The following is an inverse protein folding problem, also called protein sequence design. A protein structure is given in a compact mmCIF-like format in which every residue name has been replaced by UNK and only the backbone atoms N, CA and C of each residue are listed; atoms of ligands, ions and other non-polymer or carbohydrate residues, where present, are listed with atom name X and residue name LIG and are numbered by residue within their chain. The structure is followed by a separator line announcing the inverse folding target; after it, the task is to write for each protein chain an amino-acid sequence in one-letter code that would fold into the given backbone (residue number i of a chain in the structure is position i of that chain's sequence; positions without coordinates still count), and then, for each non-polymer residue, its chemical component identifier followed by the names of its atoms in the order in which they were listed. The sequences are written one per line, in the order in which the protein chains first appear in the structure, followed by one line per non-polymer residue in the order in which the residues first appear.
data_IF_963214907263
#
_entry.id   IF_963214907263
#
_cell.length_a   1.000
_cell.length_b   1.000
_cell.length_c   1.000
_cell.angle_alpha   90.00
_cell.angle_beta   90.00
_cell.angle_gamma   90.00
#
_symmetry.space_group_name_H-M   'P 1'
#
loop_
_entity.id
_entity.type
_entity.pdbx_description
1 polymer ?
#
# COMPACT_ATOMS: atom_id res chain seq x y z
N UNK A 1 -1.16 2.56 -35.31
CA UNK A 1 -0.42 2.34 -34.14
C UNK A 1 -0.32 3.44 -32.89
N UNK A 2 -2.14 2.46 -32.25
CA UNK A 2 -2.44 3.58 -31.64
C UNK A 2 -2.79 2.41 -30.10
N UNK A 3 -2.10 1.61 -30.08
CA UNK A 3 -2.83 0.50 -29.07
C UNK A 3 -1.65 0.46 -28.13
N UNK A 4 0.00 0.88 -28.44
CA UNK A 4 0.50 0.51 -27.50
C UNK A 4 0.41 1.75 -26.38
N UNK A 5 0.39 2.78 -26.42
CA UNK A 5 0.21 3.76 -24.97
C UNK A 5 -1.35 3.25 -24.77
N UNK A 6 -2.58 2.81 -25.24
CA UNK A 6 -3.50 2.05 -24.88
C UNK A 6 -3.10 1.18 -23.79
N UNK A 7 -2.77 0.16 -24.37
CA UNK A 7 -2.49 -1.32 -23.42
C UNK A 7 -1.34 -0.58 -22.25
N UNK A 8 -0.66 0.40 -22.44
CA UNK A 8 0.43 0.86 -21.32
C UNK A 8 -0.74 1.36 -19.95
N UNK A 9 -1.30 1.99 -20.92
CA UNK A 9 -2.64 2.83 -19.64
C UNK A 9 -3.21 1.66 -19.05
N UNK A 10 -4.31 0.99 -20.04
CA UNK A 10 -4.70 -0.16 -19.08
C UNK A 10 -3.83 -1.12 -18.10
N UNK A 11 -2.60 -1.01 -18.20
CA UNK A 11 -1.50 -2.13 -17.34
C UNK A 11 -1.58 -1.31 -16.31
N UNK A 12 -1.54 0.30 -16.06
CA UNK A 12 -1.08 0.90 -15.09
C UNK A 12 -2.58 0.83 -14.05
N UNK A 13 -3.83 0.27 -14.76
CA UNK A 13 -5.07 0.46 -13.42
C UNK A 13 -5.09 -1.32 -13.61
N UNK A 14 -4.64 -2.54 -13.97
CA UNK A 14 -4.37 -3.82 -13.96
C UNK A 14 -4.28 -4.26 -12.16
N UNK A 15 -3.91 -3.45 -11.51
CA UNK A 15 -4.31 -3.35 -10.21
C UNK A 15 -5.25 -2.84 -9.25
N UNK A 16 -5.90 -1.47 -9.72
CA UNK A 16 -7.06 -0.89 -9.07
C UNK A 16 -8.08 -1.82 -8.77
N UNK A 17 -8.47 -3.07 -9.82
CA UNK A 17 -9.67 -3.28 -9.49
C UNK A 17 -9.57 -4.67 -7.82
N UNK A 18 -8.22 -4.97 -7.71
CA UNK A 18 -7.91 -5.91 -6.42
C UNK A 18 -8.07 -5.01 -5.30
N UNK A 19 -7.75 -3.93 -5.60
CA UNK A 19 -7.02 -2.67 -4.12
C UNK A 19 -8.61 -2.38 -3.94
N UNK A 20 -9.53 -2.23 -4.60
CA UNK A 20 -10.56 -1.92 -4.75
C UNK A 20 -11.81 -2.86 -3.89
N UNK A 21 -11.66 -4.25 -4.53
CA UNK A 21 -12.17 -5.06 -4.22
C UNK A 21 -11.81 -5.22 -2.48
N UNK A 22 -10.46 -5.24 -1.84
CA UNK A 22 -9.66 -5.70 -1.14
C UNK A 22 -9.88 -4.51 0.27
N UNK A 23 -10.58 -3.37 -0.21
CA UNK A 23 -10.49 -2.19 0.74
C UNK A 23 -12.27 -2.46 1.04
N UNK A 24 -13.24 -2.65 -0.41
CA UNK A 24 -14.01 -3.06 0.25
C UNK A 24 -14.59 -4.03 1.13
N UNK A 25 -13.83 -4.98 0.93
CA UNK A 25 -14.05 -6.21 1.74
C UNK A 25 -14.18 -5.75 3.10
N UNK A 26 -12.87 -5.21 3.33
CA UNK A 26 -12.45 -5.23 4.92
C UNK A 26 -13.54 -4.02 5.10
N UNK A 27 -13.94 -2.61 4.86
CA UNK A 27 -15.05 -1.97 4.99
C UNK A 27 -16.38 -2.78 5.25
N UNK A 28 -16.37 -3.20 4.48
CA UNK A 28 -17.85 -3.68 4.76
C UNK A 28 -17.92 -5.28 6.44
N UNK A 29 -16.87 -5.72 6.34
CA UNK A 29 -16.73 -6.94 7.41
C UNK A 29 -16.22 -5.96 8.36
N UNK A 30 -15.74 -4.61 8.51
CA UNK A 30 -15.75 -3.81 9.91
C UNK A 30 -16.69 -2.47 9.85
N UNK A 31 -17.89 -2.45 8.80
CA UNK A 31 -18.30 -0.80 9.10
C UNK A 31 -19.43 -1.09 10.38
N UNK A 32 -19.40 -2.36 10.91
CA UNK A 32 -20.24 -2.60 12.30
C UNK A 32 -19.66 -2.93 13.26
N UNK A 33 -18.56 -2.74 13.69
CA UNK A 33 -17.47 -2.57 14.67
C UNK A 33 -16.99 -1.09 15.36
N UNK A 34 -16.38 -1.31 16.60
CA UNK A 34 -16.02 0.08 16.91
C UNK A 34 -14.72 0.24 15.88
N UNK A 35 -14.98 1.60 15.33
CA UNK A 35 -13.95 2.32 14.56
C UNK A 35 -12.48 2.63 15.09
N UNK A 36 -12.68 3.04 16.89
CA UNK A 36 -12.09 4.04 17.44
C UNK A 36 -10.83 2.44 17.30
N UNK A 37 -11.42 1.47 17.78
CA UNK A 37 -10.20 0.43 17.93
C UNK A 37 -9.30 0.12 16.51
N UNK A 38 -9.99 -0.14 15.65
CA UNK A 38 -9.55 -0.22 14.28
C UNK A 38 -8.41 0.62 13.84
N UNK A 39 -9.18 2.10 14.09
CA UNK A 39 -8.11 3.03 13.87
C UNK A 39 -6.47 3.13 14.56
N UNK A 40 -7.31 2.64 15.79
CA UNK A 40 -6.02 2.49 16.49
C UNK A 40 -4.90 1.71 16.26
N UNK A 41 -5.23 0.09 15.71
CA UNK A 41 -4.40 -0.65 15.24
C UNK A 41 -3.85 -0.11 14.21
N UNK A 42 -4.65 -0.15 13.62
CA UNK A 42 -4.44 0.67 11.84
C UNK A 42 -3.26 1.61 11.30
N UNK A 43 -3.04 2.60 12.89
CA UNK A 43 -2.17 3.76 13.20
C UNK A 43 -0.85 2.80 14.11
N UNK A 44 -1.15 2.26 14.73
CA UNK A 44 0.18 1.37 15.59
C UNK A 44 0.78 0.48 13.90
N UNK A 45 0.24 -0.17 12.78
CA UNK A 45 0.63 -0.83 11.97
C UNK A 45 1.15 0.19 10.53
N UNK A 46 0.71 1.24 10.41
CA UNK A 46 1.12 2.24 10.02
C UNK A 46 2.41 2.59 10.41
N UNK A 47 2.42 3.29 11.70
CA UNK A 47 3.91 3.76 12.18
C UNK A 47 4.71 2.29 12.34
N UNK A 48 4.77 0.88 12.47
CA UNK A 48 5.43 0.07 12.33
C UNK A 48 5.95 -0.22 10.25
N UNK A 49 5.07 0.07 9.52
CA UNK A 49 5.39 -0.27 8.17
C UNK A 49 6.12 1.12 7.88
N UNK A 50 5.64 2.28 8.35
CA UNK A 50 7.01 3.45 8.07
C UNK A 50 8.00 3.08 8.86
N UNK A 51 8.54 3.09 10.19
CA UNK A 51 9.55 2.47 10.86
C UNK A 51 10.30 1.18 10.04
N UNK A 52 9.98 0.47 9.30
CA UNK A 52 10.60 -0.49 8.69
C UNK A 52 11.10 -0.21 7.02
N UNK A 53 10.36 0.25 6.81
CA UNK A 53 10.61 1.22 5.29
C UNK A 53 11.90 2.08 5.39
N UNK A 54 11.86 2.90 6.76
CA UNK A 54 13.34 4.00 6.67
C UNK A 54 13.91 2.78 7.15
N UNK A 55 14.16 2.09 7.66
CA UNK A 55 14.98 1.36 8.64
C UNK A 55 15.59 0.78 6.97
N UNK A 56 15.06 -0.03 6.17
CA UNK A 56 15.22 -0.05 4.98
C UNK A 56 16.28 0.52 4.25
N UNK A 57 15.44 1.86 4.11
CA UNK A 57 16.34 2.77 3.20
C UNK A 57 17.51 3.50 3.53
N UNK A 58 17.62 3.46 4.97
CA UNK A 58 18.97 3.43 6.08
C UNK A 58 19.70 2.11 5.62
N UNK A 59 19.35 1.16 5.16
CA UNK A 59 20.50 -0.22 5.11
C UNK A 59 20.87 0.34 3.62
N UNK A 60 20.15 0.98 2.55
CA UNK A 60 20.45 0.92 1.32
C UNK A 60 21.32 2.50 1.21
N UNK A 61 20.84 3.17 1.92
CA UNK A 61 22.09 4.42 1.86
C UNK A 61 23.50 3.98 2.21
N UNK A 62 23.64 3.19 3.54
CA UNK A 62 25.00 2.91 4.21
C UNK A 62 25.18 1.74 3.29
N UNK A 63 24.99 1.37 2.45
CA UNK A 63 25.60 0.27 1.66
C UNK A 63 25.54 0.90 0.37
N UNK A 64 24.86 2.28 0.26
CA UNK A 64 26.02 2.72 -1.26
C UNK A 64 26.69 4.09 -0.68
N UNK A 65 27.01 3.62 0.31
CA UNK A 65 28.21 4.35 1.30
C UNK A 65 29.18 3.78 0.53
N UNK A 66 29.15 2.77 0.46
CA UNK A 66 30.36 1.73 0.80
C UNK A 66 30.98 1.12 -0.56
N UNK A 67 29.65 1.28 -1.51
CA UNK A 67 30.26 1.22 -3.32
C UNK A 67 30.90 2.40 -3.78
#
# INVERSE_FOLDING_TARGET
MELLPLLAEVNRFVYAPFLLAAVSLVYAGTRHEDLGAILRHAGSFGAWTVAFMVAVAAVIQVMALFQ
#
